data_IF_713236950950
#
_entry.id   IF_713236950950
#
_cell.length_a   1.000
_cell.length_b   1.000
_cell.length_c   1.000
_cell.angle_alpha   90.00
_cell.angle_beta   90.00
_cell.angle_gamma   90.00
#
_symmetry.space_group_name_H-M   'P 1'
#
loop_
_entity.id
_entity.type
_entity.pdbx_description
1 polymer ?
#
# COMPACT_ATOMS: atom_id res chain seq x y z
N UNK A 1 43.53 -35.72 6.07
CA UNK A 1 42.28 -35.97 7.14
C UNK A 1 42.00 -35.25 8.33
N UNK A 2 41.82 -34.01 8.76
CA UNK A 2 41.52 -32.80 9.40
C UNK A 2 40.21 -32.19 9.27
N UNK A 3 39.19 -32.41 8.83
CA UNK A 3 37.46 -32.38 8.89
C UNK A 3 36.45 -33.24 9.63
N UNK A 4 36.60 -32.31 10.41
CA UNK A 4 35.19 -32.46 11.79
C UNK A 4 35.51 -31.61 12.92
N UNK A 5 36.57 -31.43 13.17
CA UNK A 5 36.45 -31.28 14.90
C UNK A 5 35.65 -29.25 14.97
N UNK A 6 35.76 -28.66 13.75
CA UNK A 6 35.23 -27.53 13.90
C UNK A 6 33.69 -27.24 13.81
N UNK A 7 33.15 -27.92 13.41
CA UNK A 7 31.17 -27.87 13.50
C UNK A 7 30.43 -28.22 14.38
N UNK A 8 31.20 -28.18 15.76
CA UNK A 8 30.76 -28.77 17.12
C UNK A 8 30.96 -27.77 18.03
N UNK A 9 31.86 -26.59 18.34
CA UNK A 9 31.94 -25.76 18.93
C UNK A 9 31.00 -24.89 19.24
N UNK A 10 29.68 -24.90 18.95
CA UNK A 10 28.62 -24.04 19.83
C UNK A 10 27.27 -24.60 20.05
N UNK A 11 27.20 -25.83 20.19
CA UNK A 11 26.54 -26.87 20.55
C UNK A 11 26.98 -27.12 22.43
N UNK A 12 26.09 -26.36 23.00
CA UNK A 12 25.66 -26.45 24.75
C UNK A 12 24.32 -26.97 24.79
N UNK A 13 24.26 -28.04 25.24
CA UNK A 13 22.93 -28.96 26.10
C UNK A 13 23.06 -28.30 27.20
N UNK A 14 21.66 -27.94 27.48
CA UNK A 14 21.49 -27.40 29.16
C UNK A 14 20.98 -28.13 29.64
N UNK A 15 21.08 -28.64 30.89
CA UNK A 15 20.28 -29.66 31.27
C UNK A 15 19.43 -28.41 32.97
N UNK A 16 18.00 -28.62 32.42
CA UNK A 16 17.20 -28.01 33.69
C UNK A 16 17.13 -29.13 34.90
N UNK A 17 17.49 -28.61 35.74
CA UNK A 17 17.62 -29.09 37.62
C UNK A 17 16.33 -28.53 37.44
N UNK A 18 15.55 -29.00 38.22
CA UNK A 18 14.14 -29.29 38.05
C UNK A 18 14.33 -29.15 40.17
N UNK A 19 14.13 -27.69 40.77
CA UNK A 19 14.40 -28.00 41.91
C UNK A 19 12.82 -27.68 42.58
N UNK A 20 12.03 -28.32 43.07
CA UNK A 20 10.82 -28.02 43.63
C UNK A 20 11.13 -27.86 44.89
N UNK A 21 10.56 -26.08 45.19
CA UNK A 21 10.99 -25.74 46.60
C UNK A 21 9.27 -25.24 46.63
N UNK A 22 7.99 -25.60 47.78
CA UNK A 22 6.71 -24.96 47.51
C UNK A 22 6.79 -24.10 48.43
N UNK A 23 7.27 -22.63 48.28
CA UNK A 23 6.87 -21.68 49.43
C UNK A 23 6.00 -20.59 49.04
N UNK A 24 5.05 -20.69 49.60
CA UNK A 24 3.28 -20.50 49.58
C UNK A 24 3.84 -19.02 49.81
N UNK A 25 4.11 -17.74 49.13
CA UNK A 25 4.16 -16.02 49.95
C UNK A 25 2.56 -15.68 50.76
N UNK A 26 2.91 -15.22 51.70
CA UNK A 26 1.75 -14.74 52.37
C UNK A 26 0.94 -13.96 50.93
N UNK A 27 -0.45 -13.93 51.36
CA UNK A 27 -2.01 -12.92 50.55
C UNK A 27 -0.86 -11.44 50.28
N UNK A 28 -0.33 -11.41 49.05
CA UNK A 28 0.03 -10.01 48.76
C UNK A 28 -1.69 -9.35 48.21
N UNK A 29 -1.54 -8.14 49.07
CA UNK A 29 -2.70 -7.14 48.36
C UNK A 29 -2.62 -6.85 46.89
N UNK A 30 -3.78 -7.23 46.76
CA UNK A 30 -3.76 -6.83 45.12
C UNK A 30 -3.41 -5.27 45.17
N UNK A 31 -2.15 -5.35 44.50
CA UNK A 31 -2.35 -3.57 44.38
C UNK A 31 -3.17 -3.16 43.25
N UNK A 32 -3.90 -1.63 43.19
CA UNK A 32 -4.41 -1.02 42.16
C UNK A 32 -4.17 -1.04 40.45
N UNK A 33 -2.47 -1.47 41.10
CA UNK A 33 -1.59 -1.38 39.82
C UNK A 33 -2.10 -2.82 39.11
N UNK A 34 -2.11 -3.86 39.61
CA UNK A 34 -2.16 -5.14 39.39
C UNK A 34 -3.39 -5.26 38.34
N UNK A 35 -4.77 -4.52 38.81
CA UNK A 35 -5.82 -4.22 37.66
C UNK A 35 -5.53 -3.77 36.30
N UNK A 36 -4.26 -2.92 36.60
CA UNK A 36 -4.66 -2.29 35.07
C UNK A 36 -3.53 -3.33 34.48
N UNK A 37 -4.47 -4.57 33.85
CA UNK A 37 -3.90 -5.18 32.87
C UNK A 37 -3.09 -3.95 31.80
N UNK A 38 -1.94 -3.79 31.58
CA UNK A 38 -1.30 -2.95 30.21
C UNK A 38 -1.64 -3.23 29.34
N UNK A 39 -3.17 -3.10 28.33
CA UNK A 39 -3.24 -3.67 27.40
C UNK A 39 -2.81 -3.10 26.51
N UNK A 40 -2.06 -3.65 25.68
CA UNK A 40 -1.46 -3.63 24.47
C UNK A 40 -2.20 -3.47 23.35
N UNK A 41 -2.63 -2.16 23.11
CA UNK A 41 -3.44 -1.80 21.95
C UNK A 41 -2.60 -1.85 20.69
N UNK A 42 -2.81 -2.47 19.59
CA UNK A 42 -2.54 -2.40 18.47
C UNK A 42 -2.37 -0.78 18.32
N UNK A 43 -0.52 -0.49 17.84
CA UNK A 43 -1.48 1.09 17.21
C UNK A 43 -1.24 0.96 15.59
N UNK A 44 -1.99 1.23 15.50
CA UNK A 44 -2.04 1.74 13.57
C UNK A 44 -0.76 2.04 13.19
N UNK A 45 -0.50 0.84 12.60
CA UNK A 45 0.50 0.20 12.04
C UNK A 45 0.33 1.65 10.52
N UNK A 46 1.68 1.67 9.46
CA UNK A 46 1.59 1.90 7.98
C UNK A 46 0.91 0.99 7.29
N UNK A 47 -0.26 1.43 6.73
CA UNK A 47 -0.60 1.11 5.37
C UNK A 47 -2.31 0.48 5.88
N UNK A 48 -2.47 -0.30 7.03
CA UNK A 48 -3.81 -0.59 7.32
C UNK A 48 -4.52 0.41 7.88
N UNK A 49 -5.72 0.42 7.13
CA UNK A 49 -6.90 1.81 7.23
C UNK A 49 -7.78 0.90 7.91
N UNK A 50 -7.81 -0.24 8.24
CA UNK A 50 -9.20 -0.39 9.51
C UNK A 50 -10.48 -0.24 8.80
N UNK A 51 -10.89 0.23 7.77
CA UNK A 51 -12.08 0.72 7.14
C UNK A 51 -12.62 -0.63 7.20
N UNK A 52 -12.28 -1.65 5.77
CA UNK A 52 -12.80 -2.76 5.80
C UNK A 52 -11.67 -4.20 5.49
N UNK A 53 -12.35 -5.34 5.38
CA UNK A 53 -11.43 -6.37 4.57
C UNK A 53 -12.07 -6.95 3.84
N UNK A 54 -11.18 -7.27 2.36
CA UNK A 54 -11.92 -7.69 1.28
C UNK A 54 -11.39 -9.06 1.50
N UNK A 55 -12.49 -10.00 1.34
CA UNK A 55 -12.15 -11.39 1.00
C UNK A 55 -11.88 -11.07 -0.27
N UNK A 56 -10.88 -11.92 -0.44
CA UNK A 56 -9.80 -12.36 -2.02
C UNK A 56 -10.27 -13.78 -1.99
N UNK A 57 -10.79 -13.89 -3.09
CA UNK A 57 -10.78 -15.52 -3.82
C UNK A 57 -9.15 -16.07 -3.67
N UNK A 58 -8.76 -17.32 -4.13
CA UNK A 58 -7.47 -17.74 -3.94
C UNK A 58 -7.35 -17.36 -6.04
N UNK A 59 -8.39 -17.45 -6.61
CA UNK A 59 -7.92 -16.92 -8.23
C UNK A 59 -8.44 -15.36 -8.49
N UNK A 60 -7.82 -14.84 -9.41
CA UNK A 60 -8.09 -13.42 -9.78
C UNK A 60 -9.57 -13.68 -9.85
N UNK A 61 -10.78 -12.37 -9.73
CA UNK A 61 -11.84 -12.61 -10.75
C UNK A 61 -12.46 -11.16 -10.95
N UNK A 62 -12.95 -10.92 -12.09
CA UNK A 62 -13.56 -9.63 -12.12
C UNK A 62 -15.43 -9.51 -11.41
N UNK A 63 -15.67 -10.23 -11.08
CA UNK A 63 -16.46 -10.26 -10.10
C UNK A 63 -16.54 -9.56 -8.94
N UNK A 64 -17.38 -8.47 -8.42
CA UNK A 64 -17.29 -7.58 -7.48
C UNK A 64 -17.51 -7.99 -6.15
N UNK A 65 -16.07 -8.25 -5.34
CA UNK A 65 -15.98 -8.66 -3.92
C UNK A 65 -16.53 -8.27 -3.19
N UNK A 66 -16.76 -9.41 -2.32
CA UNK A 66 -17.24 -8.94 -0.84
C UNK A 66 -16.53 -8.70 0.01
N UNK A 67 -16.75 -8.00 0.74
CA UNK A 67 -16.19 -6.97 1.88
C UNK A 67 -17.08 -6.60 3.27
N UNK A 68 -16.11 -6.88 4.39
CA UNK A 68 -16.45 -6.95 5.34
C UNK A 68 -16.18 -5.28 6.30
N UNK A 69 -17.01 -4.89 6.73
CA UNK A 69 -17.23 -3.39 7.32
C UNK A 69 -15.98 -3.34 8.82
N UNK A 70 -14.89 -3.00 9.42
CA UNK A 70 -14.41 -3.23 10.53
C UNK A 70 -14.78 -1.97 11.57
N UNK A 71 -15.37 -0.69 10.73
CA UNK A 71 -15.91 -0.22 11.86
C UNK A 71 -14.50 0.89 12.43
N UNK A 72 -12.86 0.27 12.00
CA UNK A 72 -12.13 1.16 12.85
C UNK A 72 -11.25 -0.11 13.91
N UNK A 73 -12.20 -1.19 14.18
CA UNK A 73 -11.26 -1.94 15.20
C UNK A 73 -10.64 -2.92 14.31
N UNK A 74 -9.86 -3.63 15.00
CA UNK A 74 -8.49 -4.62 15.06
C UNK A 74 -9.54 -5.89 14.12
N UNK A 75 -9.45 -6.64 13.36
CA UNK A 75 -9.70 -7.89 13.05
C UNK A 75 -9.38 -9.05 13.87
N UNK A 76 -8.15 -8.95 14.48
CA UNK A 76 -7.62 -10.16 15.35
C UNK A 76 -8.53 -9.63 16.91
N UNK A 77 -7.84 -8.64 17.81
CA UNK A 77 -8.41 -7.98 18.90
C UNK A 77 -10.05 -7.63 19.19
N UNK A 78 -10.39 -7.00 17.87
CA UNK A 78 -12.16 -6.31 18.26
C UNK A 78 -11.79 -5.21 18.32
N UNK A 79 -10.45 -4.82 19.20
CA UNK A 79 -10.23 -3.59 19.51
C UNK A 79 -10.37 -2.11 18.57
N UNK A 80 -11.01 -1.18 18.90
CA UNK A 80 -10.74 0.27 18.34
C UNK A 80 -9.62 0.46 18.15
N UNK A 81 -8.69 1.20 16.99
CA UNK A 81 -7.40 1.61 16.77
C UNK A 81 -7.75 2.51 15.92
N UNK A 82 -8.74 2.78 14.71
CA UNK A 82 -9.10 4.44 14.38
C UNK A 82 -10.45 4.88 14.25
N UNK A 83 -10.74 5.38 15.28
CA UNK A 83 -11.53 6.29 15.68
C UNK A 83 -12.32 7.41 14.52
N UNK A 84 -13.51 7.74 14.56
CA UNK A 84 -14.58 8.00 13.18
C UNK A 84 -14.47 7.39 11.96
N UNK A 85 -14.82 5.78 12.39
CA UNK A 85 -14.78 5.03 10.91
C UNK A 85 -15.87 4.36 11.59
N UNK A 86 -17.10 3.68 10.41
CA UNK A 86 -17.98 2.90 10.79
C UNK A 86 -19.77 3.24 9.92
N UNK A 87 -20.32 2.32 9.97
CA UNK A 87 -21.69 2.81 9.25
C UNK A 87 -20.83 2.32 7.90
N UNK A 88 -22.04 3.40 6.99
CA UNK A 88 -21.86 3.40 5.71
C UNK A 88 -22.70 2.66 4.81
N UNK A 89 -22.64 3.01 3.62
CA UNK A 89 -23.46 2.22 2.20
C UNK A 89 -22.50 0.49 2.11
N UNK A 90 -22.90 -0.13 1.57
CA UNK A 90 -22.44 -1.81 1.72
C UNK A 90 -21.78 -1.30 -0.15
N UNK A 91 -20.23 -1.13 0.19
CA UNK A 91 -19.83 -1.05 -1.14
C UNK A 91 -19.37 -3.05 -1.69
N UNK A 92 -19.44 -3.42 -2.83
CA UNK A 92 -18.82 -3.97 -3.62
C UNK A 92 -17.31 -3.50 -4.02
N UNK A 93 -16.43 -4.59 -3.58
CA UNK A 93 -14.85 -4.08 -4.25
C UNK A 93 -14.53 -4.53 -5.37
N UNK A 94 -14.02 -4.09 -6.60
CA UNK A 94 -13.20 -4.11 -7.75
C UNK A 94 -11.88 -4.44 -7.44
N UNK A 95 -11.69 -5.93 -7.79
CA UNK A 95 -10.62 -6.60 -7.67
C UNK A 95 -9.46 -5.89 -8.58
N UNK A 96 -8.57 -4.61 -8.22
CA UNK A 96 -7.69 -3.93 -9.09
C UNK A 96 -6.41 -4.77 -8.99
N UNK A 97 -6.23 -4.85 -10.73
CA UNK A 97 -4.71 -5.70 -10.54
C UNK A 97 -3.29 -3.91 -10.46
N UNK A 98 -2.61 -3.77 -9.23
CA UNK A 98 -1.75 -3.09 -9.13
C UNK A 98 -0.41 -3.47 -9.77
N UNK A 99 -0.44 -4.26 -10.22
CA UNK A 99 1.19 -4.88 -10.96
C UNK A 99 0.17 -4.93 -12.81
N UNK A 100 1.22 -3.61 -13.51
CA UNK A 100 1.39 -3.89 -14.84
C UNK A 100 1.72 -5.06 -15.32
N UNK A 101 1.54 -5.70 -15.70
CA UNK A 101 2.54 -7.10 -16.27
C UNK A 101 2.20 -6.95 -17.83
N UNK A 102 3.87 -6.59 -18.59
CA UNK A 102 3.94 -6.58 -19.77
C UNK A 102 5.41 -7.31 -20.33
N UNK A 103 5.92 -7.40 -21.28
CA UNK A 103 6.64 -8.16 -22.08
C UNK A 103 7.99 -7.63 -21.59
N UNK A 104 9.02 -8.17 -21.18
CA UNK A 104 10.36 -7.88 -20.94
C UNK A 104 10.96 -7.35 -22.27
N UNK A 105 10.97 -8.43 -23.41
CA UNK A 105 11.83 -8.02 -24.69
C UNK A 105 10.00 -8.52 -25.83
N UNK A 106 10.20 -7.20 -26.59
CA UNK A 106 9.30 -7.67 -28.14
C UNK A 106 8.27 -6.84 -28.02
N UNK A 107 7.20 -6.66 -28.83
CA UNK A 107 6.25 -5.48 -28.85
C UNK A 107 5.53 -5.50 -27.77
N UNK A 108 5.18 -3.96 -27.12
CA UNK A 108 4.20 -3.71 -26.18
C UNK A 108 3.04 -4.56 -26.53
N UNK A 109 2.72 -5.06 -25.07
CA UNK A 109 1.30 -5.86 -24.57
C UNK A 109 -0.06 -4.65 -25.02
N UNK A 110 -1.08 -5.37 -26.13
CA UNK A 110 -1.74 -3.94 -26.10
C UNK A 110 -3.09 -4.28 -25.62
N UNK A 111 -3.90 -3.49 -24.84
CA UNK A 111 -5.02 -3.72 -23.90
C UNK A 111 -5.88 -2.81 -24.63
N UNK A 112 -6.94 -2.91 -24.12
CA UNK A 112 -8.17 -2.95 -25.27
C UNK A 112 -9.34 -2.23 -23.36
N UNK A 113 -9.56 -1.20 -23.34
CA UNK A 113 -10.45 -0.31 -22.61
C UNK A 113 -11.84 -0.69 -22.49
N UNK A 114 -12.82 -1.39 -21.95
CA UNK A 114 -14.07 -1.91 -22.11
C UNK A 114 -15.33 -0.83 -21.39
N UNK A 115 -14.60 -0.44 -20.27
CA UNK A 115 -15.84 0.46 -19.27
C UNK A 115 -14.75 1.08 -18.63
N UNK A 116 -15.12 2.31 -17.71
CA UNK A 116 -14.86 3.06 -17.25
C UNK A 116 -15.50 3.20 -15.84
N UNK A 117 -15.66 2.67 -14.59
CA UNK A 117 -16.64 2.14 -13.93
C UNK A 117 -16.27 3.35 -12.77
N UNK A 118 -17.52 3.37 -11.94
CA UNK A 118 -17.61 4.66 -10.92
C UNK A 118 -17.49 3.77 -9.36
N UNK A 119 -15.76 3.85 -8.64
CA UNK A 119 -15.82 2.90 -7.95
C UNK A 119 -16.38 3.30 -6.39
N UNK A 120 -17.18 2.73 -4.96
CA UNK A 120 -17.37 3.25 -4.11
C UNK A 120 -16.22 3.25 -2.76
N UNK A 121 -15.00 2.19 -3.26
CA UNK A 121 -14.07 1.79 -2.32
C UNK A 121 -12.52 2.81 -2.26
N UNK A 122 -12.28 3.50 -3.63
CA UNK A 122 -11.66 4.04 -3.70
C UNK A 122 -12.38 5.89 -4.30
N UNK A 123 -11.42 6.60 -4.22
CA UNK A 123 -11.98 8.17 -5.00
C UNK A 123 -11.71 7.85 -6.73
N UNK A 124 -10.51 6.93 -6.94
CA UNK A 124 -10.75 6.90 -8.71
C UNK A 124 -11.31 6.84 -8.86
N UNK A 125 -11.37 6.48 -10.34
CA UNK A 125 -12.19 5.66 -11.35
C UNK A 125 -11.79 4.32 -11.54
N UNK A 126 -12.19 2.92 -11.74
CA UNK A 126 -11.83 1.83 -12.07
C UNK A 126 -12.06 1.71 -14.04
N UNK A 127 -10.90 1.05 -14.83
CA UNK A 127 -11.24 0.71 -15.85
C UNK A 127 -11.47 -0.95 -15.86
N UNK A 128 -12.28 -1.01 -16.83
CA UNK A 128 -12.03 -2.57 -16.95
C UNK A 128 -11.58 -2.59 -18.71
N UNK A 129 -10.82 -3.54 -18.64
CA UNK A 129 -9.62 -3.46 -19.57
C UNK A 129 -9.27 -5.59 -20.02
N UNK A 130 -9.53 -5.38 -21.29
CA UNK A 130 -9.22 -6.68 -22.36
C UNK A 130 -7.88 -6.80 -22.69
N UNK A 131 -7.12 -8.28 -22.37
CA UNK A 131 -5.75 -8.57 -22.74
C UNK A 131 -5.98 -9.96 -23.58
N UNK A 132 -6.00 -10.13 -24.77
CA UNK A 132 -6.69 -11.37 -25.10
C UNK A 132 -7.41 -11.65 -24.41
N UNK A 133 -7.57 -13.18 -24.09
CA UNK A 133 -8.85 -13.31 -23.20
C UNK A 133 -9.34 -13.50 -22.00
N UNK A 134 -8.05 -12.30 -21.30
CA UNK A 134 -8.36 -12.12 -19.90
C UNK A 134 -9.07 -10.55 -19.61
N UNK A 135 -9.97 -10.57 -18.36
CA UNK A 135 -10.69 -9.37 -18.35
C UNK A 135 -9.82 -9.27 -16.65
N UNK A 136 -9.13 -7.58 -16.97
CA UNK A 136 -8.49 -6.97 -15.40
C UNK A 136 -9.03 -5.89 -15.20
N UNK A 137 -9.19 -5.10 -14.35
CA UNK A 137 -9.80 -3.85 -13.38
C UNK A 137 -8.25 -3.19 -13.33
N UNK A 138 -7.90 -1.80 -13.91
CA UNK A 138 -7.09 -0.92 -13.98
C UNK A 138 -7.72 0.40 -13.34
N UNK A 139 -6.38 0.84 -12.94
CA UNK A 139 -6.91 2.59 -12.42
C UNK A 139 -7.54 3.17 -13.50
N UNK A 140 -8.28 4.14 -14.05
CA UNK A 140 -8.64 4.59 -15.11
C UNK A 140 -7.76 6.14 -15.26
N UNK A 141 -7.08 6.77 -15.70
CA UNK A 141 -6.51 7.67 -16.07
C UNK A 141 -7.56 9.16 -16.37
N UNK A 142 -7.27 10.37 -16.44
CA UNK A 142 -8.16 11.33 -16.98
C UNK A 142 -9.20 11.32 -17.81
N UNK A 143 -8.09 10.78 -18.85
CA UNK A 143 -9.38 10.91 -20.28
C UNK A 143 -9.16 9.46 -20.78
N UNK A 144 -9.45 8.32 -20.31
CA UNK A 144 -9.02 7.42 -20.78
C UNK A 144 -10.98 6.96 -20.93
N UNK A 145 -11.40 6.53 -21.99
CA UNK A 145 -12.86 6.12 -22.81
C UNK A 145 -12.58 4.47 -23.07
N UNK A 146 -13.94 4.28 -22.88
CA UNK A 146 -14.24 2.88 -23.69
C UNK A 146 -14.06 2.92 -25.27
N UNK A 147 -13.69 1.73 -25.50
CA UNK A 147 -12.48 1.59 -26.83
C UNK A 147 -11.35 2.11 -26.79
N UNK A 148 -10.81 2.65 -26.12
CA UNK A 148 -9.57 3.31 -26.10
C UNK A 148 -8.45 1.87 -26.08
N UNK A 149 -6.87 2.03 -27.33
CA UNK A 149 -6.08 1.00 -26.42
C UNK A 149 -5.39 1.36 -25.95
N UNK A 150 -4.50 0.86 -24.96
CA UNK A 150 -3.43 1.30 -23.79
C UNK A 150 -2.24 0.10 -24.12
N UNK A 151 -1.22 0.30 -23.98
CA UNK A 151 0.17 -0.32 -24.03
C UNK A 151 0.77 -0.47 -22.99
N UNK A 152 1.66 -1.77 -22.86
CA UNK A 152 2.38 -1.87 -21.16
C UNK A 152 3.55 -2.86 -21.70
N UNK A 153 4.89 -1.55 -21.39
CA UNK A 153 5.96 -3.00 -21.70
C UNK A 153 6.53 -2.68 -20.55
N UNK A 154 7.50 -3.72 -20.32
CA UNK A 154 8.75 -3.69 -19.10
C UNK A 154 9.97 -3.66 -19.92
N UNK A 155 10.52 -3.03 -21.44
CA UNK A 155 11.93 -2.75 -22.21
C UNK A 155 12.27 -1.21 -21.70
N UNK A 156 13.40 -1.23 -21.66
CA UNK A 156 13.93 -0.42 -21.44
C UNK A 156 14.06 -0.17 -22.65
N UNK A 157 14.07 0.97 -23.69
CA UNK A 157 14.79 1.70 -25.13
C UNK A 157 15.73 2.39 -24.88
N UNK A 158 17.10 2.65 -25.71
CA UNK A 158 18.15 3.63 -25.69
C UNK A 158 17.42 4.85 -25.87
N UNK A 159 15.89 4.99 -26.94
CA UNK A 159 16.00 6.17 -26.94
C UNK A 159 14.46 6.35 -26.05
N UNK A 160 14.37 7.73 -25.06
CA UNK A 160 12.90 7.32 -24.39
C UNK A 160 11.72 7.50 -25.71
N UNK A 161 10.67 6.64 -25.15
CA UNK A 161 9.38 6.16 -25.47
C UNK A 161 8.63 7.72 -25.92
N UNK A 162 7.90 8.07 -26.53
CA UNK A 162 6.63 8.97 -26.58
C UNK A 162 5.52 8.23 -26.07
N UNK A 163 5.03 7.52 -24.90
CA UNK A 163 4.04 7.17 -24.26
C UNK A 163 3.06 8.06 -24.57
N UNK A 164 1.42 7.38 -24.79
CA UNK A 164 0.15 8.40 -24.48
C UNK A 164 -0.21 8.10 -23.11
N UNK A 165 -1.19 8.69 -22.72
CA UNK A 165 -1.96 8.50 -21.50
C UNK A 165 -2.34 7.40 -21.30
N UNK A 166 -2.69 6.76 -20.26
CA UNK A 166 -2.61 5.10 -20.02
C UNK A 166 -2.20 4.39 -20.13
N UNK A 167 -0.90 4.24 -21.36
CA UNK A 167 0.20 3.63 -21.17
C UNK A 167 0.94 3.48 -19.92
N UNK A 168 1.70 1.84 -19.55
CA UNK A 168 2.31 1.57 -18.85
C UNK A 168 4.15 1.25 -18.83
N UNK A 169 4.55 2.20 -18.18
CA UNK A 169 6.22 1.30 -18.90
C UNK A 169 7.47 1.74 -17.90
N UNK A 170 8.51 1.23 -17.94
CA UNK A 170 9.17 1.66 -17.13
C UNK A 170 9.43 3.02 -17.07
N UNK A 171 10.55 3.86 -15.29
CA UNK A 171 10.88 5.06 -15.30
C UNK A 171 12.15 5.24 -16.18
N UNK A 172 12.63 4.61 -16.12
CA UNK A 172 13.90 4.84 -17.59
C UNK A 172 13.44 4.75 -19.28
N UNK A 173 12.50 4.06 -19.39
CA UNK A 173 11.60 4.30 -20.80
C UNK A 173 11.12 5.55 -20.93
N UNK A 174 10.76 6.34 -20.19
CA UNK A 174 9.70 7.69 -20.06
C UNK A 174 10.57 9.24 -20.25
N UNK A 175 9.93 9.66 -20.81
CA UNK A 175 10.92 11.23 -20.96
C UNK A 175 11.28 12.08 -19.52
N UNK A 176 12.20 12.74 -19.82
CA UNK A 176 11.88 13.97 -18.49
C UNK A 176 10.82 14.61 -18.56
N UNK A 177 10.03 15.27 -17.69
CA UNK A 177 9.34 16.21 -17.62
C UNK A 177 7.66 15.36 -18.29
N UNK A 178 7.47 14.13 -17.89
CA UNK A 178 6.50 12.99 -18.12
C UNK A 178 5.43 13.30 -16.76
N UNK A 179 4.29 12.91 -16.88
CA UNK A 179 3.07 13.40 -15.76
C UNK A 179 2.89 11.55 -15.56
N UNK A 180 3.31 11.12 -14.43
CA UNK A 180 2.85 9.33 -14.18
C UNK A 180 1.95 9.77 -13.41
N UNK A 181 1.54 8.39 -12.71
CA UNK A 181 0.72 8.13 -11.30
C UNK A 181 0.83 6.15 -11.52
N UNK A 182 0.23 5.50 -10.71
CA UNK A 182 0.34 4.23 -10.24
C UNK A 182 2.07 3.65 -10.05
N UNK A 183 2.49 4.74 -9.37
CA UNK A 183 3.86 4.33 -8.92
C UNK A 183 4.63 3.06 -7.86
N UNK A 184 4.98 1.94 -8.65
CA UNK A 184 5.65 0.90 -8.17
C UNK A 184 6.90 1.48 -7.05
N UNK A 185 6.93 0.84 -5.75
CA UNK A 185 7.91 1.42 -4.87
C UNK A 185 9.17 0.82 -5.26
N UNK A 186 9.56 -0.56 -5.49
CA UNK A 186 10.28 -1.41 -6.23
C UNK A 186 9.95 -2.40 -7.42
N UNK A 187 10.80 -2.70 -7.78
CA UNK A 187 10.44 -3.18 -9.67
C UNK A 187 9.62 -4.28 -8.74
N UNK A 188 8.60 -4.83 -9.67
CA UNK A 188 7.53 -5.52 -9.60
C UNK A 188 6.49 -6.10 -8.34
N UNK A 189 6.64 -4.90 -7.83
CA UNK A 189 5.80 -4.53 -6.52
C UNK A 189 5.07 -3.69 -7.05
N UNK A 190 3.34 -4.23 -6.57
CA UNK A 190 2.19 -3.56 -6.38
C UNK A 190 2.53 -2.00 -6.57
N UNK A 191 1.78 -0.89 -7.45
CA UNK A 191 2.11 0.26 -7.48
C UNK A 191 1.55 0.09 -5.65
N UNK A 192 2.32 1.36 -5.07
CA UNK A 192 2.25 2.12 -3.77
C UNK A 192 1.64 3.26 -4.10
N UNK A 193 2.13 3.84 -5.09
CA UNK A 193 2.34 5.95 -4.80
C UNK A 193 1.42 6.15 -6.21
N UNK A 194 0.52 7.27 -5.77
CA UNK A 194 -0.15 8.02 -6.74
C UNK A 194 -1.07 7.11 -7.14
N UNK A 195 -2.15 6.89 -6.55
CA UNK A 195 -3.14 6.20 -6.63
C UNK A 195 -4.18 6.71 -6.77
N UNK A 196 -4.40 8.20 -6.02
CA UNK A 196 -5.48 9.36 -5.15
C UNK A 196 -6.07 9.89 -6.84
N UNK A 197 -7.43 9.67 -6.42
CA UNK A 197 -7.75 10.43 -7.76
C UNK A 197 -7.63 12.00 -7.90
N UNK A 198 -7.29 12.64 -9.07
CA UNK A 198 -6.58 13.61 -9.99
C UNK A 198 -5.32 13.65 -9.56
N UNK A 199 -4.72 12.49 -8.92
CA UNK A 199 -3.02 12.77 -8.41
C UNK A 199 -2.09 12.56 -9.43
N UNK A 200 -1.04 13.03 -9.65
CA UNK A 200 -0.25 12.81 -10.11
C UNK A 200 1.74 13.29 -9.61
N UNK A 201 2.63 12.78 -10.22
CA UNK A 201 3.72 12.91 -10.03
C UNK A 201 4.13 13.37 -11.40
N UNK A 202 5.79 14.00 -11.57
CA UNK A 202 6.43 14.24 -12.45
C UNK A 202 7.84 13.89 -12.87
N UNK A 203 8.55 13.11 -13.63
CA UNK A 203 9.81 12.41 -13.49
C UNK A 203 10.69 14.19 -13.75
N UNK A 204 11.52 14.72 -12.99
CA UNK A 204 12.38 15.12 -12.86
C UNK A 204 13.72 15.22 -13.61
N UNK A 205 14.29 14.20 -13.38
CA UNK A 205 16.02 14.47 -13.84
C UNK A 205 16.32 12.13 -13.78
N UNK A 206 16.93 12.51 -14.56
CA UNK A 206 17.58 10.36 -14.68
C UNK A 206 19.21 10.91 -13.99
N UNK A 207 19.39 10.18 -13.16
CA UNK A 207 21.15 9.45 -13.00
C UNK A 207 21.66 8.17 -12.61
N UNK A 208 22.36 7.82 -13.22
CA UNK A 208 22.36 6.64 -13.38
C UNK A 208 21.15 5.55 -13.51
N UNK A 209 21.14 4.55 -12.66
CA UNK A 209 19.99 4.00 -12.62
C UNK A 209 18.99 4.76 -11.72
N UNK A 210 18.76 5.03 -11.50
CA UNK A 210 18.00 6.09 -10.49
C UNK A 210 17.48 7.14 -11.52
N UNK A 211 16.05 7.58 -10.98
CA UNK A 211 15.22 8.29 -11.66
C UNK A 211 14.30 9.01 -10.60
N UNK A 212 14.50 9.90 -10.66
CA UNK A 212 14.20 11.32 -9.68
C UNK A 212 12.32 11.95 -10.00
N UNK A 213 11.51 11.21 -9.04
CA UNK A 213 9.93 11.59 -9.74
C UNK A 213 9.78 12.55 -8.00
N UNK A 214 9.08 13.52 -9.07
CA UNK A 214 8.19 14.55 -7.42
C UNK A 214 7.30 13.92 -7.83
N UNK A 215 6.73 13.80 -5.93
CA UNK A 215 5.43 13.09 -5.71
C UNK A 215 4.38 14.26 -5.69
N UNK A 216 3.22 13.96 -5.64
CA UNK A 216 2.18 15.32 -5.48
C UNK A 216 1.94 15.72 -3.98
N UNK A 217 3.29 15.37 -2.73
CA UNK A 217 3.61 16.06 -1.56
C UNK A 217 4.37 17.30 -2.23
N UNK A 218 5.07 17.61 -3.63
CA UNK A 218 6.09 17.78 -3.65
C UNK A 218 7.66 17.85 -2.70
N UNK A 219 7.38 16.37 -2.58
CA UNK A 219 8.70 15.62 -2.07
C UNK A 219 9.65 14.97 -3.09
N UNK A 220 10.71 14.91 -3.31
CA UNK A 220 11.49 14.34 -4.50
C UNK A 220 11.78 12.78 -3.80
N UNK A 221 12.15 11.95 -4.49
CA UNK A 221 12.24 10.67 -4.49
C UNK A 221 13.25 9.91 -5.33
N UNK A 222 14.40 9.33 -5.37
CA UNK A 222 14.86 8.42 -6.39
C UNK A 222 14.25 6.83 -6.24
N UNK A 223 14.13 6.42 -7.66
CA UNK A 223 13.28 5.18 -7.97
C UNK A 223 14.38 4.44 -8.62
N UNK A 224 14.57 2.57 -8.83
CA UNK A 224 14.94 2.68 -9.74
C UNK A 224 14.36 2.81 -11.20
N UNK A 225 15.48 2.97 -12.41
CA UNK A 225 14.65 2.97 -13.81
C UNK A 225 14.03 1.60 -14.31
N UNK A 226 13.61 0.17 -13.28
CA UNK A 226 12.94 -0.75 -13.59
C UNK A 226 11.59 -0.25 -12.97
N UNK A 227 11.45 0.51 -12.07
CA UNK A 227 10.19 0.69 -11.46
C UNK A 227 8.95 1.13 -12.43
N UNK A 228 8.11 0.41 -12.49
CA UNK A 228 7.13 0.09 -13.31
C UNK A 228 6.22 1.69 -12.90
N UNK A 229 5.53 2.43 -14.03
CA UNK A 229 4.33 4.02 -13.99
C UNK A 229 3.74 4.05 -15.14
N UNK A 230 2.29 4.20 -14.89
CA UNK A 230 1.48 4.41 -15.97
C UNK A 230 1.33 5.81 -16.27
N UNK A 231 1.40 6.64 -17.43
CA UNK A 231 1.64 7.97 -18.19
C UNK A 231 -0.24 8.84 -18.11
N UNK A 232 0.28 9.56 -17.59
CA UNK A 232 -0.83 10.21 -16.93
C UNK A 232 -1.10 10.51 -15.70
N UNK A 233 -2.45 11.30 -15.44
CA UNK A 233 -3.09 11.99 -14.26
C UNK A 233 -4.09 10.40 -13.91
N UNK A 234 -4.09 10.20 -12.26
CA UNK A 234 -5.63 9.69 -12.30
C UNK A 234 -7.14 10.59 -12.86
N UNK A 235 -7.64 9.64 -12.80
CA UNK A 235 -9.53 9.83 -13.00
C UNK A 235 -10.06 10.27 -11.98
N UNK A 236 -10.81 11.44 -12.31
CA UNK A 236 -12.23 11.96 -11.12
C UNK A 236 -11.08 13.24 -10.76
N UNK A 237 -10.62 14.13 -11.55
CA UNK A 237 -9.73 15.74 -11.10
C UNK A 237 -10.64 16.02 -9.86
N UNK A 238 -12.08 16.41 -10.09
CA UNK A 238 -12.87 17.04 -9.80
C UNK A 238 -13.16 16.61 -8.13
N UNK A 239 -12.22 15.75 -8.17
CA UNK A 239 -13.23 14.87 -6.68
C UNK A 239 -12.84 15.77 -5.57
N UNK A 240 -11.75 16.80 -5.38
CA UNK A 240 -11.01 17.83 -4.38
C UNK A 240 -13.09 19.17 -4.29
N UNK A 241 -12.85 19.14 -5.52
CA UNK A 241 -14.36 20.13 -5.49
C UNK A 241 -15.60 20.09 -5.20
N UNK A 242 -16.20 18.47 -5.05
CA UNK A 242 -17.01 18.47 -4.70
C UNK A 242 -17.52 17.94 -3.06
N UNK A 243 -19.06 19.01 -2.71
CA UNK A 243 -19.00 19.18 -1.86
C UNK A 243 -19.87 18.13 -1.36
N UNK A 244 -19.70 17.84 0.07
CA UNK A 244 -20.30 16.54 0.67
C UNK A 244 -22.16 16.91 0.96
N UNK A 245 -22.20 17.99 0.90
CA UNK A 245 -23.80 19.06 1.30
C UNK A 245 -24.54 18.43 2.40
N UNK A 246 -24.34 17.29 2.70
CA UNK A 246 -25.37 17.36 4.38
C UNK A 246 -24.63 15.97 5.28
N UNK A 247 -24.74 16.47 6.67
CA UNK A 247 -23.71 15.67 7.47
C UNK A 247 -24.13 13.89 7.64
N UNK A 248 -25.73 13.66 6.64
CA UNK A 248 -26.02 12.39 6.31
C UNK A 248 -25.04 11.67 5.37
N UNK A 249 -24.74 12.64 4.08
CA UNK A 249 -24.16 12.20 3.30
C UNK A 249 -22.48 11.51 4.00
N UNK A 250 -21.81 12.35 4.86
CA UNK A 250 -20.80 12.25 5.35
C UNK A 250 -21.27 10.59 6.33
N UNK A 251 -22.10 10.45 6.58
CA UNK A 251 -22.55 9.04 7.51
C UNK A 251 -22.68 7.58 6.70
N UNK A 252 -23.38 8.20 5.46
CA UNK A 252 -23.29 7.08 3.85
C UNK A 252 -21.99 7.06 3.46
N UNK A 253 -20.82 7.57 4.07
CA UNK A 253 -19.68 7.35 3.22
C UNK A 253 -18.97 6.80 4.10
N UNK A 254 -19.66 6.51 5.72
CA UNK A 254 -19.41 5.69 6.84
C UNK A 254 -18.03 6.31 7.35
N UNK A 255 -18.37 7.57 7.77
CA UNK A 255 -17.51 8.66 8.84
C UNK A 255 -18.05 8.87 9.89
N UNK A 256 -17.86 8.79 10.63
CA UNK A 256 -18.59 8.95 12.26
C UNK A 256 -18.25 10.48 12.83
N UNK A 257 -19.33 11.13 13.34
CA UNK A 257 -18.88 12.57 14.08
C UNK A 257 -17.52 11.83 14.84
N UNK A 258 -17.18 13.17 15.61
CA UNK A 258 -15.96 13.16 15.83
C UNK A 258 -16.40 13.49 17.89
N UNK A 259 -15.88 12.98 18.54
CA UNK A 259 -16.40 13.68 19.98
C UNK A 259 -16.62 15.07 20.33
N UNK A 260 -17.31 15.05 20.75
CA UNK A 260 -17.77 16.55 21.34
C UNK A 260 -16.66 17.03 22.54
N UNK A 261 -15.59 16.23 23.21
CA UNK A 261 -14.87 15.87 24.02
C UNK A 261 -13.88 17.43 23.54
N UNK A 262 -13.74 18.44 24.78
CA UNK A 262 -12.97 19.78 24.48
C UNK A 262 -11.74 19.55 24.97
N UNK A 263 -10.74 20.02 23.93
CA UNK A 263 -9.33 19.72 24.02
C UNK A 263 -8.47 21.51 23.90
N UNK A 264 -8.03 21.57 25.15
CA UNK A 264 -7.32 23.08 24.85
C UNK A 264 -5.87 22.37 23.72
N UNK A 265 -6.20 23.86 22.74
CA UNK A 265 -5.14 23.60 21.80
C UNK A 265 -3.40 23.82 22.23
N UNK A 266 -3.14 23.22 22.13
CA UNK A 266 -1.13 23.03 22.64
C UNK A 266 -0.44 23.89 21.50
N UNK A 267 0.92 24.25 21.76
CA UNK A 267 2.03 24.47 20.73
C UNK A 267 1.81 23.54 19.01
N UNK A 268 1.59 22.71 19.30
CA UNK A 268 1.52 21.95 17.70
C UNK A 268 0.15 22.54 17.24
N UNK A 269 -0.27 23.11 17.43
CA UNK A 269 -1.54 23.61 16.61
C UNK A 269 -1.38 24.48 15.71
N UNK A 270 -0.29 25.64 16.35
CA UNK A 270 0.51 26.93 15.22
C UNK A 270 0.71 25.88 14.20
N UNK A 271 0.67 27.35 13.24
CA UNK A 271 0.92 27.19 11.69
C UNK A 271 2.29 26.22 11.66
N UNK A 272 3.02 26.17 11.18
CA UNK A 272 4.59 25.41 10.80
C UNK A 272 5.08 25.47 9.64
N UNK A 273 5.54 26.28 9.22
CA UNK A 273 6.34 26.60 7.78
C UNK A 273 7.83 25.86 7.68
N UNK A 274 7.44 24.38 7.57
CA UNK A 274 9.10 23.62 7.38
C UNK A 274 9.69 23.66 5.89
N UNK A 275 10.71 23.74 6.11
CA UNK A 275 11.65 23.49 4.74
C UNK A 275 11.06 21.72 4.04
N UNK A 276 10.97 21.80 2.36
CA UNK A 276 10.87 20.54 2.09
C UNK A 276 11.75 19.43 3.02
N UNK A 277 11.42 18.33 3.31
CA UNK A 277 12.36 17.55 3.34
C UNK A 277 13.43 16.61 2.03
N UNK A 278 14.70 16.44 2.64
CA UNK A 278 15.45 16.01 1.08
C UNK A 278 15.07 14.65 0.44
N UNK A 279 15.76 14.69 -0.78
CA UNK A 279 15.47 13.51 -1.44
C UNK A 279 15.69 12.39 -1.08
N UNK A 280 15.07 11.13 -0.78
CA UNK A 280 14.57 10.18 -0.41
C UNK A 280 15.71 8.99 -1.67
N UNK A 281 16.26 8.30 -1.62
CA UNK A 281 16.50 7.52 -2.25
C UNK A 281 15.56 6.48 -2.03
N UNK A 282 14.96 5.42 -2.62
CA UNK A 282 13.98 4.53 -2.29
C UNK A 282 14.65 3.28 -2.18
N UNK A 283 15.64 2.64 -1.58
CA UNK A 283 16.62 1.33 -1.74
C UNK A 283 15.54 0.21 -1.90
N UNK A 284 15.99 -1.07 -2.47
CA UNK A 284 15.08 -2.08 -1.85
C UNK A 284 15.40 -2.73 -0.50
N UNK A 285 14.47 -3.35 0.25
CA UNK A 285 14.55 -3.58 1.52
C UNK A 285 15.71 -4.86 1.84
N UNK A 286 16.28 -4.49 2.45
CA UNK A 286 17.13 -6.05 2.71
C UNK A 286 16.53 -7.20 2.91
N UNK A 287 17.09 -8.45 2.13
CA UNK A 287 16.88 -9.43 2.32
C UNK A 287 16.47 -9.89 3.57
N UNK A 288 15.37 -10.26 4.39
CA UNK A 288 15.60 -10.58 5.94
C UNK A 288 16.56 -11.87 5.97
N UNK A 289 17.38 -11.56 7.02
CA UNK A 289 18.28 -12.33 7.16
C UNK A 289 17.86 -13.77 7.31
N UNK A 290 18.53 -15.04 6.99
CA UNK A 290 18.07 -16.36 6.81
C UNK A 290 17.75 -16.64 8.29
N UNK A 291 16.26 -16.57 8.44
CA UNK A 291 16.04 -17.36 9.90
C UNK A 291 16.48 -18.38 10.39
N UNK A 292 17.69 -18.96 11.46
CA UNK A 292 18.13 -20.02 11.21
C UNK A 292 17.73 -21.27 12.27
N UNK A 293 17.36 -21.83 11.30
CA UNK A 293 16.45 -23.11 11.36
C UNK A 293 16.75 -23.72 12.29
N UNK A 294 16.92 -23.63 13.74
CA UNK A 294 16.97 -24.68 14.87
C UNK A 294 15.84 -26.08 14.90
N UNK A 295 16.83 -26.95 14.32
CA UNK A 295 16.49 -28.41 14.44
C UNK A 295 16.31 -28.90 16.16
N UNK A 296 15.09 -28.90 16.62
CA UNK A 296 14.87 -29.17 18.00
C UNK A 296 14.54 -30.95 17.90
N UNK A 297 15.36 -31.74 17.77
CA UNK A 297 15.15 -32.87 18.08
C UNK A 297 14.32 -33.24 19.95
N UNK A 298 12.75 -33.78 19.19
CA UNK A 298 12.27 -34.40 20.28
C UNK A 298 12.73 -35.81 20.53
N UNK A 299 13.03 -36.20 21.35
CA UNK A 299 13.98 -36.80 22.57
C UNK A 299 12.67 -38.16 23.51
#
# INVERSE_FOLDING_TARGET
MATLARLFQHLSIGSVVVRDVRILPPACGISTESLARVMNKPKPGTGKAYRRIVHYPEQYTVEPLKVTNLAGRDPETGRLIAKGIGGGIKHKYHWVKWVRDGPAEGEPQVEKVIDVIHDGCRTAKVALVAVGDELKYILATENMKPGDLIKTSRFIPRIPVRANEGDAYPLGALQVGTQIHCLEKFPGQPCHLIHSAGTYGTILRKFGDLVVVQLPSKQEFAFQQTCMATVGRVSNIYHNKTPIGSAQKNRELGNRPRSGLWHRKDGRHGRKIRKLPPMRVVAAPAEPAAEAINFTLKL
#
